data_IF_614061984865
#
_entry.id   IF_614061984865
#
_cell.length_a   1.000
_cell.length_b   1.000
_cell.length_c   1.000
_cell.angle_alpha   90.00
_cell.angle_beta   90.00
_cell.angle_gamma   90.00
#
_symmetry.space_group_name_H-M   'P 1'
#
loop_
_entity.id
_entity.type
_entity.pdbx_description
1 polymer ?
#
# COMPACT_ATOMS: atom_id res chain seq x y z
N UNK A 1 47.60 -29.93 -58.87
CA UNK A 1 46.64 -30.47 -59.08
C UNK A 1 45.15 -29.95 -59.28
N UNK A 2 44.37 -30.74 -59.68
CA UNK A 2 43.22 -29.89 -60.38
C UNK A 2 41.94 -30.73 -60.63
N UNK A 3 40.94 -30.80 -59.95
CA UNK A 3 39.64 -31.12 -60.74
C UNK A 3 38.30 -30.70 -59.06
N UNK A 4 37.83 -29.53 -59.98
CA UNK A 4 36.44 -29.62 -60.32
C UNK A 4 35.22 -30.35 -59.65
N UNK A 5 33.87 -29.55 -59.17
CA UNK A 5 32.57 -29.37 -60.36
C UNK A 5 31.68 -28.24 -58.82
N UNK A 6 31.11 -27.07 -59.80
CA UNK A 6 29.92 -26.96 -59.30
C UNK A 6 28.80 -27.09 -60.13
N UNK A 7 27.58 -27.17 -60.00
CA UNK A 7 26.54 -26.01 -59.17
C UNK A 7 24.91 -25.91 -58.79
N UNK A 8 24.51 -25.42 -58.57
CA UNK A 8 22.95 -25.29 -58.34
C UNK A 8 22.48 -24.58 -57.25
N UNK A 9 21.57 -23.00 -56.89
CA UNK A 9 20.43 -22.78 -57.39
C UNK A 9 19.15 -23.68 -56.50
N UNK A 10 18.34 -22.70 -56.31
CA UNK A 10 17.51 -21.36 -56.76
C UNK A 10 16.36 -21.11 -55.14
N UNK A 11 16.37 -19.85 -55.24
CA UNK A 11 15.25 -18.94 -54.51
C UNK A 11 14.73 -18.83 -53.30
N UNK A 12 14.77 -17.51 -53.02
CA UNK A 12 13.47 -17.39 -51.79
C UNK A 12 12.32 -16.77 -52.12
N UNK A 13 11.24 -16.65 -51.92
CA UNK A 13 9.84 -16.08 -51.88
C UNK A 13 9.07 -16.14 -50.22
N UNK A 14 9.08 -15.23 -49.61
CA UNK A 14 8.33 -13.65 -50.27
C UNK A 14 6.50 -14.04 -50.05
N UNK A 15 5.70 -13.24 -49.14
CA UNK A 15 4.35 -12.85 -49.39
C UNK A 15 3.50 -14.19 -48.99
N UNK A 16 2.11 -13.85 -48.46
CA UNK A 16 1.19 -12.77 -48.19
C UNK A 16 0.96 -13.02 -47.45
N UNK A 17 0.19 -11.42 -46.95
CA UNK A 17 -1.17 -11.63 -45.86
C UNK A 17 -2.23 -11.79 -46.98
N UNK A 18 -3.50 -11.98 -45.83
CA UNK A 18 -5.33 -11.72 -47.11
C UNK A 18 -5.79 -11.46 -45.88
N UNK A 19 -6.37 -10.23 -45.88
CA UNK A 19 -7.76 -9.39 -44.93
C UNK A 19 -9.06 -9.99 -46.16
N UNK A 20 -9.71 -10.75 -45.35
CA UNK A 20 -11.49 -10.69 -46.29
C UNK A 20 -12.70 -10.82 -44.99
N UNK A 21 -13.25 -9.54 -44.92
CA UNK A 21 -14.42 -9.39 -43.83
C UNK A 21 -15.67 -9.75 -44.49
N UNK A 22 -16.75 -9.77 -43.76
CA UNK A 22 -18.14 -10.02 -43.91
C UNK A 22 -18.61 -11.72 -43.81
N UNK A 23 -19.77 -11.61 -43.38
CA UNK A 23 -21.61 -12.44 -43.53
C UNK A 23 -22.27 -12.80 -42.74
N UNK A 24 -23.38 -12.12 -42.76
CA UNK A 24 -24.42 -11.84 -42.03
C UNK A 24 -25.05 -12.35 -41.85
N UNK A 25 -26.66 -13.05 -41.19
CA UNK A 25 -27.34 -13.81 -40.79
C UNK A 25 -26.81 -15.37 -39.77
N UNK A 26 -28.00 -15.56 -38.81
CA UNK A 26 -29.07 -14.84 -38.49
C UNK A 26 -29.87 -16.44 -38.40
N UNK A 27 -29.83 -17.11 -37.32
CA UNK A 27 -30.76 -18.56 -37.07
C UNK A 27 -31.50 -18.70 -35.89
N UNK A 28 -32.85 -18.73 -35.09
CA UNK A 28 -33.11 -18.46 -33.80
C UNK A 28 -33.62 -19.81 -33.73
N UNK A 29 -32.89 -20.16 -32.32
CA UNK A 29 -34.06 -21.19 -31.44
C UNK A 29 -34.11 -22.60 -31.46
N UNK A 30 -34.38 -23.84 -30.66
CA UNK A 30 -35.34 -23.39 -29.15
C UNK A 30 -34.90 -23.66 -28.04
N UNK A 31 -35.21 -23.01 -27.09
CA UNK A 31 -34.89 -23.71 -25.36
C UNK A 31 -35.40 -24.88 -24.95
N UNK A 32 -34.68 -25.91 -24.49
CA UNK A 32 -35.16 -26.58 -23.60
C UNK A 32 -35.53 -26.33 -22.39
N UNK A 33 -36.60 -26.18 -21.82
CA UNK A 33 -37.60 -26.29 -20.62
C UNK A 33 -37.19 -27.89 -19.57
N UNK A 34 -36.32 -27.47 -18.66
CA UNK A 34 -36.34 -29.02 -17.78
C UNK A 34 -37.12 -28.38 -15.90
N UNK A 35 -38.08 -29.21 -15.84
CA UNK A 35 -39.19 -28.69 -15.16
C UNK A 35 -38.51 -29.16 -13.63
N UNK A 36 -38.97 -28.94 -12.36
CA UNK A 36 -39.03 -29.25 -11.20
C UNK A 36 -39.46 -30.50 -10.94
N UNK A 37 -38.99 -31.10 -10.11
CA UNK A 37 -39.28 -32.66 -9.29
C UNK A 37 -39.14 -32.70 -8.25
N UNK A 38 -40.11 -32.21 -7.24
CA UNK A 38 -40.12 -32.17 -6.10
C UNK A 38 -40.22 -33.66 -5.39
N UNK A 39 -39.54 -34.26 -4.39
CA UNK A 39 -39.67 -35.63 -3.50
C UNK A 39 -39.25 -35.40 -1.93
N UNK A 40 -40.33 -35.21 -1.25
CA UNK A 40 -40.11 -35.29 0.07
C UNK A 40 -39.50 -36.84 0.67
N UNK A 41 -38.30 -36.26 1.75
CA UNK A 41 -38.12 -37.07 2.61
C UNK A 41 -37.68 -36.56 4.08
N UNK A 42 -38.51 -36.76 5.21
CA UNK A 42 -38.52 -36.62 6.24
C UNK A 42 -37.28 -37.06 6.71
N UNK A 43 -35.96 -36.68 7.52
CA UNK A 43 -35.57 -37.46 8.39
C UNK A 43 -35.61 -36.41 9.41
N UNK A 44 -35.60 -37.06 11.05
CA UNK A 44 -35.87 -36.96 12.20
C UNK A 44 -34.49 -36.05 12.98
N UNK A 45 -34.28 -35.43 13.90
CA UNK A 45 -33.37 -35.41 14.51
C UNK A 45 -32.82 -35.92 15.13
N UNK A 46 -31.23 -36.36 15.42
CA UNK A 46 -30.80 -37.16 16.20
C UNK A 46 -29.67 -35.61 17.20
N UNK A 47 -30.48 -35.88 18.72
CA UNK A 47 -29.90 -35.15 19.81
C UNK A 47 -28.11 -36.05 20.10
N UNK A 48 -27.23 -34.98 20.06
CA UNK A 48 -26.21 -35.99 21.02
C UNK A 48 -25.26 -34.32 21.65
N UNK A 49 -25.65 -34.31 23.13
CA UNK A 49 -24.86 -34.23 23.98
C UNK A 49 -24.01 -32.96 23.85
N UNK A 50 -24.17 -31.69 24.78
CA UNK A 50 -23.14 -30.80 24.91
C UNK A 50 -22.41 -31.07 26.38
N UNK A 51 -21.27 -31.74 26.41
CA UNK A 51 -20.69 -32.00 27.71
C UNK A 51 -19.79 -30.72 27.36
N UNK A 52 -20.33 -29.64 28.59
CA UNK A 52 -19.69 -28.34 28.77
C UNK A 52 -19.27 -28.79 30.22
N UNK A 53 -18.24 -28.24 30.37
CA UNK A 53 -17.45 -28.66 31.60
C UNK A 53 -17.21 -27.48 32.19
N UNK A 54 -18.45 -27.06 33.35
CA UNK A 54 -18.61 -25.56 33.96
C UNK A 54 -17.02 -25.82 35.44
N UNK A 55 -16.50 -24.74 35.31
CA UNK A 55 -15.72 -24.51 36.44
C UNK A 55 -16.07 -23.30 36.81
N UNK A 56 -16.52 -22.69 37.95
CA UNK A 56 -16.74 -21.20 38.81
C UNK A 56 -15.32 -20.55 39.33
N UNK A 57 -15.39 -19.65 40.26
CA UNK A 57 -14.36 -19.21 40.33
C UNK A 57 -14.20 -18.97 41.49
N UNK A 58 -12.79 -18.78 42.15
CA UNK A 58 -12.04 -18.80 43.48
C UNK A 58 -11.24 -17.62 43.64
N UNK A 59 -12.38 -16.39 44.20
CA UNK A 59 -11.40 -15.55 45.54
C UNK A 59 -10.13 -14.86 45.25
N UNK A 60 -9.82 -14.12 45.18
CA UNK A 60 -8.89 -13.19 45.79
C UNK A 60 -8.92 -13.07 47.29
N UNK A 61 -7.19 -13.06 47.77
CA UNK A 61 -7.70 -11.20 48.42
C UNK A 61 -6.05 -10.53 48.30
N UNK A 62 -6.38 -9.12 48.18
CA UNK A 62 -5.63 -7.85 48.33
C UNK A 62 -5.08 -8.20 49.99
N UNK A 63 -3.58 -7.66 49.99
CA UNK A 63 -3.14 -7.00 51.17
C UNK A 63 -2.25 -5.77 50.79
N UNK A 64 -2.77 -4.66 50.78
CA UNK A 64 -2.78 -3.28 50.47
C UNK A 64 -0.85 -3.19 51.64
N UNK A 65 -0.15 -2.24 50.93
CA UNK A 65 0.32 -0.82 51.36
C UNK A 65 2.20 -0.77 50.66
N UNK A 66 2.66 0.22 50.49
CA UNK A 66 3.62 0.64 50.27
C UNK A 66 4.77 1.30 51.09
N UNK A 67 5.54 0.67 51.31
CA UNK A 67 6.64 1.16 51.87
C UNK A 67 7.55 1.79 51.13
N UNK A 68 8.14 3.22 51.57
CA UNK A 68 8.94 4.46 51.41
C UNK A 68 10.17 4.23 52.10
N UNK A 69 11.26 4.15 51.77
CA UNK A 69 12.18 5.44 52.23
C UNK A 69 13.00 6.49 51.50
N UNK A 70 12.35 7.71 51.77
CA UNK A 70 12.99 8.94 52.32
C UNK A 70 14.72 9.02 51.97
N UNK A 71 14.87 10.60 51.73
CA UNK A 71 15.70 11.19 50.97
C UNK A 71 16.83 11.53 52.13
N UNK A 72 18.06 11.63 52.08
CA UNK A 72 19.29 12.19 52.59
C UNK A 72 20.24 12.60 51.43
N UNK A 73 20.53 14.02 51.03
CA UNK A 73 21.27 15.13 51.47
C UNK A 73 22.84 14.49 51.27
N UNK A 74 23.70 15.24 50.72
CA UNK A 74 24.04 16.65 51.14
C UNK A 74 25.11 17.10 49.97
N UNK A 75 25.56 18.68 49.35
CA UNK A 75 26.81 19.19 48.86
C UNK A 75 27.49 18.64 47.75
N UNK A 76 27.40 19.71 46.69
CA UNK A 76 28.60 20.58 46.24
C UNK A 76 29.73 20.80 45.78
N UNK A 77 29.68 22.04 44.57
CA UNK A 77 31.16 22.21 44.68
C UNK A 77 31.87 21.95 43.96
N UNK A 78 32.59 22.04 42.36
CA UNK A 78 33.02 23.34 42.74
C UNK A 78 33.50 23.97 40.78
N UNK A 79 33.26 25.47 40.55
CA UNK A 79 33.99 25.69 39.71
C UNK A 79 33.81 25.36 38.03
N UNK A 80 33.30 26.34 37.37
CA UNK A 80 34.08 26.99 36.23
C UNK A 80 34.65 28.17 36.60
N UNK A 81 35.83 28.51 35.92
CA UNK A 81 35.15 29.68 33.88
C UNK A 81 36.49 29.40 33.59
N UNK A 82 36.30 30.05 31.98
CA UNK A 82 37.20 29.35 31.14
C UNK A 82 37.12 30.23 29.86
N UNK A 83 36.40 31.34 29.97
CA UNK A 83 36.61 32.00 28.12
C UNK A 83 37.89 32.20 27.44
N UNK A 84 37.87 31.92 26.08
CA UNK A 84 39.16 32.23 25.31
C UNK A 84 38.18 32.94 23.91
N UNK A 85 37.63 34.23 23.87
CA UNK A 85 37.87 34.69 23.15
C UNK A 85 38.92 34.61 21.30
N UNK A 86 39.19 33.67 20.18
CA UNK A 86 40.11 34.16 19.49
C UNK A 86 39.49 34.94 18.02
N UNK A 87 39.98 36.84 18.12
CA UNK A 87 39.80 37.03 16.65
C UNK A 87 40.49 36.44 15.71
N UNK A 88 39.60 36.75 14.81
CA UNK A 88 39.78 36.21 13.17
C UNK A 88 39.84 37.54 12.45
N UNK A 89 41.07 37.83 11.46
CA UNK A 89 40.82 39.19 10.89
C UNK A 89 39.98 39.31 9.34
N UNK A 90 39.29 40.70 9.70
CA UNK A 90 38.41 41.09 8.56
C UNK A 90 39.53 41.71 7.15
N UNK A 91 39.34 40.91 6.24
CA UNK A 91 39.83 41.13 5.10
C UNK A 91 38.68 41.65 4.03
N UNK A 92 38.72 43.33 4.06
CA UNK A 92 37.51 43.99 3.10
C UNK A 92 37.88 43.83 1.51
N UNK A 93 36.92 43.35 0.83
CA UNK A 93 37.25 43.50 -0.45
C UNK A 93 35.85 43.65 -1.54
N UNK A 94 35.69 44.95 -1.70
CA UNK A 94 34.79 45.40 -3.05
C UNK A 94 33.34 44.98 -3.01
N UNK A 95 32.72 45.95 -2.89
CA UNK A 95 31.39 46.15 -3.62
C UNK A 95 31.44 46.25 -5.38
N UNK A 96 30.53 45.29 -5.63
CA UNK A 96 29.87 46.23 -6.92
C UNK A 96 28.45 46.35 -7.11
N UNK A 97 27.80 47.75 -6.89
CA UNK A 97 26.59 47.53 -7.03
C UNK A 97 26.09 46.97 -8.63
N UNK A 98 25.41 46.58 -8.08
CA UNK A 98 23.88 45.30 -8.64
C UNK A 98 22.83 45.26 -8.67
N UNK A 99 21.66 45.89 -9.04
CA UNK A 99 20.39 46.47 -8.47
C UNK A 99 20.07 44.97 -9.09
N UNK A 100 20.15 43.63 -8.25
CA UNK A 100 19.20 42.63 -8.51
C UNK A 100 17.77 43.49 -7.72
N UNK A 101 16.97 43.13 -8.67
CA UNK A 101 15.10 43.09 -8.19
C UNK A 101 14.97 41.84 -7.64
N UNK A 102 14.62 41.75 -6.63
CA UNK A 102 14.52 40.26 -6.17
C UNK A 102 13.05 40.26 -6.83
N UNK A 103 12.47 39.13 -7.67
CA UNK A 103 11.46 39.02 -7.84
C UNK A 103 10.95 38.07 -6.77
N UNK A 104 9.85 38.64 -6.37
CA UNK A 104 9.21 38.12 -5.03
C UNK A 104 8.77 36.18 -5.88
N UNK A 105 8.52 35.07 -5.20
CA UNK A 105 8.53 33.92 -5.61
C UNK A 105 6.70 33.88 -6.08
N UNK A 106 7.04 33.66 -7.08
CA UNK A 106 5.77 33.47 -7.28
C UNK A 106 5.07 32.62 -7.14
N UNK A 107 4.18 32.18 -6.13
CA UNK A 107 3.33 31.30 -5.59
C UNK A 107 3.04 30.69 -6.85
N UNK A 108 3.89 29.58 -7.40
CA UNK A 108 2.85 28.63 -8.96
C UNK A 108 1.38 28.74 -8.28
N UNK A 109 1.01 29.15 -9.42
CA UNK A 109 -0.53 28.75 -9.92
C UNK A 109 -0.62 27.30 -10.19
N UNK A 110 -1.32 26.47 -9.22
CA UNK A 110 -1.27 25.16 -9.30
C UNK A 110 -2.04 24.99 -10.85
N UNK A 111 -1.51 24.19 -11.80
CA UNK A 111 -1.61 23.64 -12.87
C UNK A 111 -3.08 23.56 -12.99
N UNK A 112 -3.73 23.84 -13.63
CA UNK A 112 -5.39 23.54 -13.20
C UNK A 112 -5.41 22.41 -14.52
N UNK A 113 -5.32 21.31 -13.85
CA UNK A 113 -5.35 19.78 -14.76
C UNK A 113 -6.52 19.63 -15.43
N UNK A 114 -6.56 19.28 -16.86
CA UNK A 114 -8.00 19.49 -17.60
C UNK A 114 -8.64 18.67 -16.72
N UNK A 115 -10.31 18.89 -16.60
CA UNK A 115 -11.48 18.65 -16.23
C UNK A 115 -11.76 16.89 -16.86
N UNK A 116 -11.97 15.74 -15.97
CA UNK A 116 -12.24 14.86 -16.28
C UNK A 116 -13.25 14.93 -17.26
N UNK A 117 -13.88 14.23 -18.73
CA UNK A 117 -14.87 14.33 -19.14
C UNK A 117 -16.23 13.38 -18.01
N UNK A 118 -17.59 14.11 -17.92
CA UNK A 118 -18.72 13.05 -17.08
C UNK A 118 -17.84 12.83 -15.60
N UNK A 119 -16.80 13.60 -15.63
CA UNK A 119 -16.55 13.48 -13.89
C UNK A 119 -16.37 14.83 -13.23
N UNK A 120 -17.29 15.53 -12.98
CA UNK A 120 -17.32 17.02 -12.66
C UNK A 120 -18.12 16.90 -12.10
N UNK A 121 -17.89 17.72 -10.80
CA UNK A 121 -18.58 18.30 -9.62
C UNK A 121 -19.83 18.67 -9.63
N UNK A 122 -20.86 17.66 -8.72
CA UNK A 122 -22.42 18.09 -9.05
C UNK A 122 -23.02 17.06 -9.82
N UNK A 123 -22.35 16.28 -11.10
CA UNK A 123 -22.91 15.28 -12.28
C UNK A 123 -22.67 13.99 -11.50
N UNK A 124 -22.07 13.51 -10.67
CA UNK A 124 -21.69 12.63 -9.91
C UNK A 124 -23.14 12.34 -8.84
N UNK A 125 -22.85 10.63 -9.05
CA UNK A 125 -24.17 10.44 -8.14
C UNK A 125 -23.84 9.79 -7.22
N UNK A 126 -22.98 11.02 -6.12
CA UNK A 126 -22.26 10.82 -4.54
C UNK A 126 -23.30 10.73 -3.80
N UNK A 127 -22.86 9.92 -2.53
CA UNK A 127 -23.44 9.35 -1.40
C UNK A 127 -24.65 10.46 -0.73
N UNK A 128 -23.71 11.75 -0.85
CA UNK A 128 -24.12 13.24 -0.36
C UNK A 128 -24.40 14.25 -1.93
N UNK A 129 -25.20 15.07 -2.44
CA UNK A 129 -25.17 15.79 -3.61
C UNK A 129 -23.96 16.91 -2.97
N UNK A 130 -23.24 17.19 -3.68
CA UNK A 130 -21.81 18.02 -4.15
C UNK A 130 -20.82 17.58 -3.06
N UNK A 131 -21.12 16.62 -2.01
CA UNK A 131 -19.99 16.08 -1.44
C UNK A 131 -19.43 14.82 -2.50
N UNK A 132 -18.12 14.25 -1.92
CA UNK A 132 -17.14 13.36 -2.16
C UNK A 132 -16.85 12.76 -0.33
N UNK A 133 -17.48 11.13 -0.53
CA UNK A 133 -17.27 10.98 1.59
C UNK A 133 -16.59 9.75 0.86
N UNK A 134 -15.42 10.15 1.71
CA UNK A 134 -14.61 8.90 1.95
C UNK A 134 -14.45 7.95 2.74
N UNK A 135 -14.38 6.86 3.15
CA UNK A 135 -14.31 5.70 4.25
C UNK A 135 -12.83 5.45 4.29
N UNK A 136 -12.70 5.51 5.81
CA UNK A 136 -11.98 4.04 6.39
C UNK A 136 -12.34 3.53 7.67
N UNK A 137 -11.24 2.95 7.84
CA UNK A 137 -11.59 1.90 9.73
C UNK A 137 -11.74 3.05 10.86
N UNK A 138 -11.62 2.42 11.91
CA UNK A 138 -12.03 3.55 12.96
C UNK A 138 -10.90 3.58 13.56
N UNK A 139 -9.60 2.47 13.01
CA UNK A 139 -8.38 3.24 13.91
C UNK A 139 -7.50 3.50 12.63
N UNK A 140 -7.02 4.36 11.50
CA UNK A 140 -6.52 4.38 10.62
C UNK A 140 -5.15 4.85 11.44
N UNK A 141 -4.08 3.74 10.24
CA UNK A 141 -2.63 3.81 11.14
C UNK A 141 -1.88 4.58 10.12
N UNK A 142 0.05 5.26 11.18
CA UNK A 142 0.42 5.37 9.85
C UNK A 142 1.22 4.23 9.39
N UNK A 143 1.51 4.48 8.08
CA UNK A 143 2.02 5.38 7.08
C UNK A 143 1.08 6.01 6.36
N UNK A 144 0.34 5.24 6.17
CA UNK A 144 -1.28 5.54 5.13
C UNK A 144 -2.30 6.80 6.03
N UNK A 145 -1.74 7.15 7.40
CA UNK A 145 -3.36 8.11 7.74
C UNK A 145 -1.92 8.65 9.09
N UNK A 146 -1.95 10.04 8.98
CA UNK A 146 -1.22 10.55 9.78
C UNK A 146 -2.06 11.52 11.04
N UNK A 147 -2.59 10.30 11.82
CA UNK A 147 -3.89 11.69 12.71
C UNK A 147 -5.36 11.24 12.04
N UNK A 148 -6.07 12.31 12.58
CA UNK A 148 -7.53 12.35 11.58
C UNK A 148 -7.43 12.52 10.26
N UNK A 149 -8.38 11.37 9.07
CA UNK A 149 -8.26 11.22 7.78
C UNK A 149 -8.59 12.78 7.38
N UNK A 150 -9.61 13.45 7.90
CA UNK A 150 -10.15 14.49 7.33
C UNK A 150 -8.82 15.94 7.45
N UNK A 151 -7.75 15.78 8.27
CA UNK A 151 -6.18 16.43 7.83
C UNK A 151 -5.47 16.31 6.40
N UNK A 152 -5.99 15.43 5.83
CA UNK A 152 -4.83 15.28 4.95
C UNK A 152 -3.84 14.61 4.97
N UNK A 153 -3.42 14.21 5.75
CA UNK A 153 -2.04 13.74 6.36
C UNK A 153 -1.80 11.77 6.46
N UNK A 154 -0.78 11.29 5.68
CA UNK A 154 -0.43 10.04 5.17
C UNK A 154 -0.71 9.98 3.64
N UNK A 155 -0.39 9.31 3.37
CA UNK A 155 -0.66 8.44 1.81
C UNK A 155 -1.60 8.18 1.57
N UNK A 156 -2.75 7.47 2.14
CA UNK A 156 -4.06 7.27 1.63
C UNK A 156 -5.17 8.62 2.06
N UNK A 157 -4.75 9.13 3.20
CA UNK A 157 -5.06 10.56 3.39
C UNK A 157 -4.77 11.46 2.01
N UNK A 158 -3.80 12.07 2.04
CA UNK A 158 -3.37 12.69 0.62
C UNK A 158 -3.54 12.30 -0.20
N UNK A 159 -3.92 10.75 -0.62
CA UNK A 159 -4.52 10.18 -2.07
C UNK A 159 -5.95 10.61 -2.44
N UNK A 160 -6.66 10.81 -1.17
CA UNK A 160 -7.75 11.00 -1.40
C UNK A 160 -8.15 12.42 -1.64
N UNK A 161 -7.54 13.12 -0.91
CA UNK A 161 -7.54 14.78 -1.89
C UNK A 161 -7.22 15.02 -3.09
N UNK A 162 -6.12 14.42 -3.23
CA UNK A 162 -5.89 14.19 -4.45
C UNK A 162 -6.65 13.62 -6.13
N UNK A 163 -7.73 12.97 -5.27
CA UNK A 163 -8.46 12.26 -6.36
C UNK A 163 -10.07 13.01 -5.84
N UNK A 164 -9.89 14.03 -5.04
CA UNK A 164 -10.98 14.70 -4.77
C UNK A 164 -11.03 15.92 -5.48
N UNK A 165 -9.83 16.45 -5.51
CA UNK A 165 -9.37 17.97 -6.71
C UNK A 165 -9.18 17.65 -7.92
N UNK A 166 -8.78 16.05 -8.50
CA UNK A 166 -8.67 15.46 -9.63
C UNK A 166 -10.38 15.65 -10.04
N UNK A 167 -10.86 15.58 -9.33
CA UNK A 167 -13.31 15.07 -9.77
C UNK A 167 -13.42 16.72 -9.58
N UNK A 168 -13.29 17.68 -9.10
CA UNK A 168 -13.38 18.87 -8.81
C UNK A 168 -13.88 19.23 -7.54
N UNK A 169 -13.49 18.41 -6.56
CA UNK A 169 -14.29 18.54 -5.23
C UNK A 169 -13.45 19.36 -4.33
N UNK A 170 -13.42 20.74 -4.05
CA UNK A 170 -12.50 21.31 -2.89
C UNK A 170 -12.68 20.37 -1.90
N UNK A 171 -11.74 21.05 -0.79
CA UNK A 171 -11.55 20.14 0.35
C UNK A 171 -12.30 20.60 1.22
N UNK A 172 -13.06 21.26 1.05
CA UNK A 172 -14.55 21.67 2.00
C UNK A 172 -15.74 20.36 1.77
N UNK A 173 -15.53 20.14 0.30
CA UNK A 173 -16.84 18.78 -0.23
C UNK A 173 -16.33 18.04 0.23
N UNK A 174 -14.87 17.63 0.32
CA UNK A 174 -14.67 16.63 1.28
C UNK A 174 -15.26 16.08 2.22
N UNK A 175 -15.74 14.81 2.77
CA UNK A 175 -16.26 14.27 4.10
C UNK A 175 -15.64 13.22 4.30
N UNK A 176 -15.67 12.75 5.41
CA UNK A 176 -14.91 10.91 5.96
C UNK A 176 -15.75 10.50 6.94
N UNK A 177 -16.13 9.37 6.82
CA UNK A 177 -17.26 8.24 7.73
C UNK A 177 -16.04 6.87 8.24
N UNK A 178 -16.34 6.83 9.30
CA UNK A 178 -15.76 5.37 9.81
C UNK A 178 -16.84 3.81 9.03
N UNK A 179 -16.09 3.46 8.32
CA UNK A 179 -16.54 1.97 8.41
C UNK A 179 -16.03 0.68 8.65
N UNK A 180 -16.80 -0.26 8.79
CA UNK A 180 -16.16 -1.37 8.78
C UNK A 180 -15.50 -2.63 7.74
N UNK A 181 -14.20 -2.49 7.48
CA UNK A 181 -12.94 -2.49 6.30
C UNK A 181 -13.82 -4.18 6.19
N UNK A 182 -13.79 -4.54 6.96
CA UNK A 182 -14.50 -6.73 6.36
C UNK A 182 -15.68 -6.07 5.69
N UNK A 183 -16.63 -5.21 5.89
CA UNK A 183 -17.60 -4.79 4.70
C UNK A 183 -17.68 -3.83 3.70
N UNK A 184 -16.62 -3.25 3.92
CA UNK A 184 -15.92 -2.60 2.69
C UNK A 184 -15.40 -3.44 1.44
N UNK A 185 -14.52 -4.62 1.47
CA UNK A 185 -14.16 -5.64 1.19
C UNK A 185 -15.44 -6.60 0.66
N UNK A 186 -15.88 -6.65 1.37
CA UNK A 186 -17.17 -7.59 0.94
C UNK A 186 -18.69 -6.86 0.63
N UNK A 187 -18.01 -5.73 -0.34
CA UNK A 187 -19.11 -5.29 -0.87
C UNK A 187 -20.54 -4.07 -0.34
N UNK A 188 -20.40 -4.13 1.24
CA UNK A 188 -21.51 -4.20 2.35
C UNK A 188 -21.73 -3.21 2.18
N UNK A 189 -20.38 -1.76 2.50
CA UNK A 189 -20.61 -0.65 3.27
C UNK A 189 -21.49 0.20 2.06
N UNK A 190 -22.22 1.29 2.92
CA UNK A 190 -23.43 2.02 2.03
C UNK A 190 -22.48 3.85 2.82
N UNK A 191 -23.71 4.32 2.02
CA UNK A 191 -23.59 5.93 2.32
C UNK A 191 -22.16 6.62 2.23
N UNK A 192 -20.95 6.03 0.88
CA UNK A 192 -19.43 6.53 1.37
C UNK A 192 -19.54 6.06 -0.29
N UNK A 193 -18.86 7.21 -1.10
CA UNK A 193 -18.38 7.13 -2.36
C UNK A 193 -17.20 6.38 -2.78
N UNK A 194 -16.55 6.51 -1.64
CA UNK A 194 -14.84 5.20 -1.83
C UNK A 194 -13.87 5.58 -0.44
N UNK A 195 -13.91 3.73 -0.56
CA UNK A 195 -13.11 3.90 0.87
C UNK A 195 -11.84 3.22 1.02
N UNK A 196 -10.80 3.67 1.74
CA UNK A 196 -9.17 3.35 1.89
C UNK A 196 -9.04 3.10 3.04
N UNK A 197 -7.80 1.77 3.25
CA UNK A 197 -7.98 0.93 3.95
C UNK A 197 -7.11 -0.09 3.91
N UNK A 198 -5.75 -0.02 2.95
CA UNK A 198 -4.91 -1.06 2.76
C UNK A 198 -5.37 -1.66 1.77
N UNK A 199 -6.35 -1.98 1.13
CA UNK A 199 -7.41 -2.92 0.42
C UNK A 199 -6.37 -3.40 -0.74
N UNK A 200 -6.42 -4.60 -0.99
CA UNK A 200 -6.35 -5.60 -2.29
C UNK A 200 -7.69 -5.44 -2.93
N UNK A 201 -7.74 -5.72 -4.18
CA UNK A 201 -9.07 -6.09 -4.76
C UNK A 201 -9.02 -7.39 -4.91
N UNK A 202 -9.90 -8.15 -4.52
CA UNK A 202 -9.75 -9.68 -4.24
C UNK A 202 -9.87 -9.91 -6.55
N UNK A 203 -9.25 -10.56 -7.09
CA UNK A 203 -8.98 -12.07 -8.39
C UNK A 203 -10.15 -12.68 -8.40
N UNK A 204 -11.61 -12.00 -8.19
CA UNK A 204 -12.60 -13.00 -8.65
C UNK A 204 -13.76 -12.54 -9.14
N UNK A 205 -14.80 -13.53 -10.08
CA UNK A 205 -15.72 -12.72 -10.86
C UNK A 205 -16.31 -11.49 -10.28
N UNK A 206 -17.21 -10.37 -10.96
CA UNK A 206 -17.46 -9.02 -10.93
C UNK A 206 -17.48 -8.41 -8.94
N UNK A 207 -15.51 -8.94 -8.91
CA UNK A 207 -15.09 -7.64 -8.35
C UNK A 207 -15.02 -6.82 -8.70
N UNK A 208 -14.84 -6.77 -9.81
CA UNK A 208 -13.86 -5.22 -10.86
C UNK A 208 -14.79 -4.45 -10.36
N UNK A 209 -16.26 -4.68 -10.81
CA UNK A 209 -17.15 -3.59 -10.64
C UNK A 209 -17.26 -2.60 -9.52
N UNK A 210 -17.01 -3.17 -8.17
CA UNK A 210 -16.70 -2.11 -6.63
C UNK A 210 -15.31 -2.12 -6.35
N UNK A 211 -14.29 -1.80 -7.66
CA UNK A 211 -12.82 -1.37 -6.81
C UNK A 211 -12.38 -0.39 -7.99
N UNK A 212 -11.93 0.40 -7.75
CA UNK A 212 -10.90 1.56 -8.12
C UNK A 212 -10.09 0.40 -9.36
N UNK A 213 -8.84 1.01 -10.07
CA UNK A 213 -7.60 1.13 -10.72
C UNK A 213 -7.04 1.36 -9.44
N UNK A 214 -5.99 0.47 -9.17
CA UNK A 214 -5.08 0.57 -8.24
C UNK A 214 -3.87 1.80 -8.05
N UNK A 215 -3.47 1.92 -6.59
CA UNK A 215 -3.11 3.63 -6.63
C UNK A 215 -1.45 3.12 -6.09
N UNK A 216 -1.05 1.91 -5.25
CA UNK A 216 -0.22 1.61 -4.79
C UNK A 216 0.38 -0.16 -4.87
N UNK A 217 1.44 -0.20 -5.85
CA UNK A 217 1.88 -1.71 -5.94
C UNK A 217 2.34 -2.21 -4.27
N UNK A 218 1.83 -3.49 -3.77
CA UNK A 218 2.04 -4.55 -3.14
C UNK A 218 3.12 -5.30 -3.12
N UNK A 219 4.42 -5.10 -2.50
CA UNK A 219 5.73 -5.33 -3.35
C UNK A 219 6.10 -6.22 -1.66
N UNK A 220 7.18 -7.32 -2.05
CA UNK A 220 7.66 -7.87 -1.13
C UNK A 220 9.15 -7.37 -0.41
N UNK A 221 8.79 -6.39 0.90
CA UNK A 221 9.56 -5.43 1.26
C UNK A 221 10.32 -6.13 2.63
N UNK A 222 11.44 -6.16 2.80
CA UNK A 222 13.50 -6.31 3.18
C UNK A 222 12.68 -5.35 4.87
N UNK A 223 12.61 -6.38 5.80
CA UNK A 223 12.91 -5.63 7.33
C UNK A 223 13.79 -6.42 8.44
N UNK A 224 14.46 -5.31 9.07
CA UNK A 224 14.85 -5.82 9.78
C UNK A 224 14.81 -5.17 10.92
N UNK A 225 15.76 -5.49 12.75
CA UNK A 225 15.69 -5.09 13.75
C UNK A 225 16.02 -3.68 13.36
N UNK A 226 15.31 -2.28 14.40
CA UNK A 226 16.06 -1.16 14.70
C UNK A 226 17.07 -1.02 14.56
N UNK A 227 17.76 0.10 14.31
CA UNK A 227 19.45 0.55 14.45
C UNK A 227 20.57 -0.62 13.98
N UNK A 228 19.66 -1.50 13.07
CA UNK A 228 20.47 -2.54 12.59
C UNK A 228 21.79 -1.80 11.49
N UNK A 229 23.30 -2.44 11.50
CA UNK A 229 23.96 -1.87 10.85
C UNK A 229 24.19 -2.66 9.46
N UNK A 230 23.18 -3.44 9.22
CA UNK A 230 22.77 -4.48 7.75
C UNK A 230 23.24 -3.58 6.59
N UNK A 231 24.31 -4.29 5.48
CA UNK A 231 23.90 -3.48 4.20
C UNK A 231 22.57 -3.54 3.65
N UNK A 232 22.15 -2.72 2.78
CA UNK A 232 20.91 -2.49 2.30
C UNK A 232 21.13 -2.73 0.83
N UNK A 233 21.70 -4.41 0.56
CA UNK A 233 21.63 -5.28 -0.45
C UNK A 233 21.33 -6.51 -0.29
N UNK A 234 20.89 -7.10 -1.81
CA UNK A 234 21.00 -8.79 -1.83
C UNK A 234 22.10 -9.40 -1.03
N UNK A 235 23.19 -8.91 -0.95
CA UNK A 235 24.77 -9.98 -1.11
C UNK A 235 24.38 -9.92 0.33
N UNK A 236 24.17 -8.90 1.41
CA UNK A 236 24.09 -8.71 3.02
C UNK A 236 22.75 -10.12 3.02
N UNK A 237 21.31 -9.19 2.44
CA UNK A 237 20.73 -10.97 2.76
C UNK A 237 21.10 -12.16 2.49
N UNK A 238 21.84 -12.72 1.37
CA UNK A 238 22.40 -14.06 0.74
C UNK A 238 23.04 -14.28 2.66
N UNK A 239 24.20 -13.62 3.00
CA UNK A 239 24.99 -13.99 4.55
C UNK A 239 23.92 -14.24 5.96
N UNK A 240 22.58 -13.75 5.55
CA UNK A 240 21.60 -14.22 6.97
C UNK A 240 20.64 -14.94 6.88
N UNK A 241 20.38 -15.65 8.28
CA UNK A 241 19.13 -16.22 8.41
C UNK A 241 17.81 -15.42 7.89
N UNK A 242 17.08 -15.89 6.86
CA UNK A 242 15.92 -14.45 6.55
C UNK A 242 14.48 -15.54 7.11
N UNK A 243 13.86 -15.00 7.41
CA UNK A 243 12.30 -15.59 7.78
C UNK A 243 11.39 -14.88 6.48
N UNK A 244 10.70 -15.44 6.72
CA UNK A 244 9.48 -14.64 5.50
C UNK A 244 8.16 -15.19 5.63
N UNK A 245 7.21 -14.26 5.35
CA UNK A 245 5.42 -15.08 5.94
C UNK A 245 5.01 -16.21 4.69
N UNK A 246 4.32 -17.66 4.79
CA UNK A 246 4.53 -18.32 4.18
C UNK A 246 3.09 -18.15 3.03
N UNK A 247 2.66 -17.29 3.34
CA UNK A 247 1.66 -17.06 2.62
C UNK A 247 1.85 -16.07 1.89
N UNK A 248 1.15 -15.89 0.10
CA UNK A 248 1.70 -14.95 -0.52
C UNK A 248 2.67 -15.36 -1.17
N UNK A 249 3.72 -14.15 -2.10
CA UNK A 249 4.88 -14.12 -2.66
C UNK A 249 5.89 -14.50 -1.62
N UNK A 250 6.13 -13.78 -0.48
CA UNK A 250 7.16 -13.27 0.49
C UNK A 250 8.22 -14.24 0.57
N UNK A 251 7.72 -15.71 0.60
CA UNK A 251 8.70 -16.93 0.78
C UNK A 251 9.33 -17.40 -0.48
N UNK A 252 8.69 -17.16 -1.43
CA UNK A 252 8.92 -17.20 -2.66
C UNK A 252 9.94 -16.41 -3.12
N UNK A 253 9.53 -14.93 -3.30
CA UNK A 253 10.48 -14.07 -3.14
C UNK A 253 12.06 -14.13 -2.63
N UNK A 254 12.40 -14.44 -1.60
CA UNK A 254 13.39 -14.64 -1.00
C UNK A 254 14.02 -15.57 -1.31
N UNK A 255 13.36 -17.25 -1.61
CA UNK A 255 14.20 -17.99 -2.13
C UNK A 255 15.06 -17.35 -3.34
N UNK A 256 13.93 -16.85 -4.09
CA UNK A 256 14.41 -16.48 -5.34
C UNK A 256 15.47 -15.29 -5.51
N UNK A 257 15.57 -14.16 -4.53
CA UNK A 257 16.46 -13.29 -4.00
C UNK A 257 17.86 -13.57 -3.31
N UNK A 258 17.47 -14.76 -2.68
CA UNK A 258 18.75 -15.16 -1.71
C UNK A 258 19.54 -16.81 -2.40
N UNK A 259 18.87 -17.44 -3.47
CA UNK A 259 19.20 -18.50 -3.72
C UNK A 259 18.72 -19.76 -2.44
N UNK A 260 18.01 -19.46 -1.42
CA UNK A 260 18.21 -19.87 -0.13
C UNK A 260 16.75 -19.96 0.48
N UNK A 261 16.24 -21.43 0.59
CA UNK A 261 15.16 -21.69 1.48
C UNK A 261 15.12 -20.67 2.52
N UNK A 262 14.01 -19.42 3.11
CA UNK A 262 13.92 -18.92 4.49
C UNK A 262 12.85 -19.69 5.08
N UNK A 263 13.48 -19.40 6.36
CA UNK A 263 12.41 -19.55 7.41
C UNK A 263 10.88 -19.04 7.18
N UNK A 264 10.14 -20.41 6.92
CA UNK A 264 8.48 -19.67 6.49
C UNK A 264 7.74 -19.66 7.84
N UNK A 265 7.19 -18.61 8.19
CA UNK A 265 6.47 -18.09 9.44
C UNK A 265 4.91 -18.30 8.83
N UNK A 266 4.00 -18.63 9.69
CA UNK A 266 2.29 -18.56 9.48
C UNK A 266 1.82 -17.15 9.53
N UNK A 267 2.68 -16.05 9.91
CA UNK A 267 2.09 -14.94 9.99
C UNK A 267 3.39 -14.01 10.02
N UNK A 268 3.10 -12.84 9.74
CA UNK A 268 3.68 -11.42 9.87
C UNK A 268 4.06 -11.37 11.59
N UNK A 269 3.17 -11.50 12.27
CA UNK A 269 3.18 -11.51 13.88
C UNK A 269 4.89 -12.44 14.02
N UNK A 270 4.90 -13.53 13.73
CA UNK A 270 5.51 -14.58 14.43
C UNK A 270 6.80 -14.38 13.26
N UNK A 271 6.93 -13.51 12.14
CA UNK A 271 8.21 -13.75 11.12
C UNK A 271 8.93 -12.11 11.99
N UNK A 272 8.36 -11.20 12.62
CA UNK A 272 8.50 -9.85 13.50
C UNK A 272 8.66 -10.75 15.09
N UNK A 273 8.39 -11.54 15.53
CA UNK A 273 8.57 -12.24 16.74
C UNK A 273 9.98 -12.80 16.90
N UNK A 274 10.72 -13.40 15.38
CA UNK A 274 11.60 -14.21 15.00
C UNK A 274 12.71 -13.35 14.74
N UNK A 275 12.18 -12.15 14.36
CA UNK A 275 13.34 -11.06 13.83
C UNK A 275 13.51 -10.43 15.37
N UNK A 276 12.80 -10.59 16.16
CA UNK A 276 13.02 -9.65 17.31
C UNK A 276 13.99 -10.40 18.22
N UNK A 277 13.53 -11.97 18.34
CA UNK A 277 14.76 -12.65 18.78
C UNK A 277 16.04 -12.63 18.85
N UNK A 278 15.90 -12.16 17.53
CA UNK A 278 17.42 -12.69 16.61
C UNK A 278 17.66 -14.03 15.91
N UNK A 279 16.35 -14.84 16.30
CA UNK A 279 16.53 -16.05 15.19
C UNK A 279 16.51 -15.66 13.77
N UNK A 280 16.12 -15.11 13.05
CA UNK A 280 16.48 -14.25 11.77
C UNK A 280 16.77 -12.83 11.90
N UNK A 281 17.69 -13.01 10.96
CA UNK A 281 17.94 -11.39 11.08
C UNK A 281 17.63 -10.06 9.93
N UNK A 282 16.87 -11.03 9.50
CA UNK A 282 16.15 -10.43 8.27
C UNK A 282 14.15 -10.76 8.23
N UNK A 283 13.75 -10.35 7.57
CA UNK A 283 12.03 -10.46 7.61
C UNK A 283 11.68 -10.13 6.16
N UNK A 284 11.00 -10.86 4.95
CA UNK A 284 10.33 -10.49 4.23
C UNK A 284 8.87 -10.33 4.41
N UNK A 285 8.46 -9.28 4.01
CA UNK A 285 6.82 -9.10 4.91
C UNK A 285 6.49 -8.33 3.60
N UNK A 286 4.82 -8.53 2.83
CA UNK A 286 4.35 -7.26 2.06
C UNK A 286 4.43 -5.83 2.81
N UNK A 287 4.58 -5.11 1.51
CA UNK A 287 5.23 -3.49 1.94
C UNK A 287 4.15 -3.29 2.63
N UNK A 288 2.94 -3.34 2.63
CA UNK A 288 1.33 -2.57 4.15
C UNK A 288 1.72 -2.95 5.33
N UNK A 289 2.14 -4.04 5.55
CA UNK A 289 2.44 -4.66 7.27
C UNK A 289 4.06 -3.74 6.81
N UNK A 290 4.92 -3.99 6.54
CA UNK A 290 6.16 -3.76 6.87
C UNK A 290 6.44 -2.00 7.23
N UNK A 291 5.84 -1.07 6.06
CA UNK A 291 5.64 0.03 6.42
C UNK A 291 4.86 0.35 7.75
N UNK A 292 3.56 -0.07 8.28
CA UNK A 292 2.87 0.18 9.41
C UNK A 292 3.89 -0.32 10.83
N UNK A 293 5.09 -1.32 10.58
CA UNK A 293 5.93 -2.04 11.21
C UNK A 293 7.06 -0.57 11.58
N UNK A 294 7.06 -0.55 10.79
CA UNK A 294 8.56 0.49 10.18
C UNK A 294 7.87 1.87 10.86
N UNK A 295 6.64 2.40 11.03
CA UNK A 295 5.47 3.80 11.31
C UNK A 295 5.71 3.57 12.48
N UNK A 296 5.59 2.54 13.26
CA UNK A 296 5.34 2.06 14.82
C UNK A 296 6.86 2.21 15.37
N UNK A 297 7.91 1.88 14.51
CA UNK A 297 9.22 1.66 15.31
C UNK A 297 9.48 0.64 15.44
N UNK A 298 9.07 -0.14 15.03
CA UNK A 298 9.29 -1.93 15.08
C UNK A 298 10.34 -2.62 14.56
N UNK A 299 10.23 -2.21 13.35
CA UNK A 299 11.45 -2.68 12.40
C UNK A 299 12.15 -1.48 11.64
N UNK A 300 13.14 -1.67 10.83
CA UNK A 300 14.11 -0.91 10.19
C UNK A 300 13.45 -1.45 8.52
N UNK A 301 13.42 -0.48 7.58
CA UNK A 301 12.99 -1.29 6.21
C UNK A 301 14.44 -1.15 5.37
N UNK A 302 14.67 -2.11 4.73
CA UNK A 302 16.37 -2.05 4.18
C UNK A 302 16.00 -1.89 2.47
N UNK A 303 14.66 -2.25 2.01
CA UNK A 303 14.33 -2.30 0.44
C UNK A 303 13.48 -3.53 0.11
N UNK A 304 12.95 -2.81 -1.13
CA UNK A 304 11.97 -3.91 -1.44
C UNK A 304 12.96 -5.27 -2.35
N UNK A 305 12.44 -6.48 -2.29
CA UNK A 305 13.25 -7.44 -2.95
C UNK A 305 12.99 -7.46 -4.73
N UNK A 306 13.96 -7.47 -5.63
CA UNK A 306 13.57 -7.28 -6.60
C UNK A 306 12.33 -7.69 -7.13
N UNK A 307 11.82 -7.27 -8.17
CA UNK A 307 9.96 -7.43 -8.99
C UNK A 307 10.04 -8.80 -9.53
N UNK A 308 9.36 -9.21 -9.52
CA UNK A 308 9.00 -10.78 -9.98
C UNK A 308 8.53 -10.52 -11.71
N UNK A 309 8.29 -11.50 -12.72
CA UNK A 309 7.41 -11.38 -14.15
C UNK A 309 6.77 -11.19 -14.18
N UNK A 310 5.96 -10.87 -12.54
CA UNK A 310 4.38 -10.45 -12.65
C UNK A 310 4.35 -9.13 -12.22
N UNK A 311 3.02 -8.77 -12.50
CA UNK A 311 2.35 -7.19 -11.80
C UNK A 311 2.49 -7.31 -10.29
N UNK A 312 3.10 -7.01 -9.27
CA UNK A 312 2.28 -7.11 -8.42
C UNK A 312 1.22 -6.77 -8.26
N UNK A 313 0.03 -7.45 -6.81
CA UNK A 313 -0.93 -6.94 -6.51
C UNK A 313 -1.03 -5.44 -6.06
N UNK A 314 -2.12 -4.77 -6.40
CA UNK A 314 -2.20 -3.13 -6.19
C UNK A 314 -3.07 -2.96 -5.22
N UNK A 315 -3.25 -1.82 -4.02
CA UNK A 315 -3.81 -1.11 -3.62
C UNK A 315 -4.37 -0.45 -4.38
N UNK A 316 -6.30 -0.65 -3.82
CA UNK A 316 -7.30 0.06 -4.81
C UNK A 316 -8.29 0.60 -3.82
N UNK A 317 -8.69 1.34 -4.11
CA UNK A 317 -10.38 1.90 -3.57
C UNK A 317 -11.52 1.34 -3.60
N UNK A 318 -12.48 0.69 -2.39
CA UNK A 318 -13.66 0.11 -2.46
C UNK A 318 -14.65 1.23 -2.69
N UNK A 319 -15.37 1.05 -3.93
CA UNK A 319 -16.22 2.00 -4.28
C UNK A 319 -17.35 1.20 -4.27
N UNK A 320 -18.25 1.28 -3.58
CA UNK A 320 -19.47 0.69 -2.88
C UNK A 320 -20.75 1.31 -4.04
N UNK A 321 -20.27 2.95 -4.07
CA UNK A 321 -20.93 3.62 -4.99
C UNK A 321 -21.43 3.72 -6.50
N UNK A 322 -21.90 4.00 -7.09
CA UNK A 322 -22.61 4.24 -8.41
C UNK A 322 -21.42 3.75 -9.15
N UNK A 323 -21.64 2.88 -10.23
CA UNK A 323 -20.74 2.66 -11.56
C UNK A 323 -20.04 3.91 -11.94
N UNK A 324 -21.06 5.27 -12.14
CA UNK A 324 -20.28 6.44 -12.48
C UNK A 324 -19.42 6.81 -11.50
N UNK A 325 -19.51 6.78 -10.42
CA UNK A 325 -18.61 7.36 -9.30
C UNK A 325 -16.79 6.22 -9.72
N UNK A 326 -17.06 4.85 -10.12
CA UNK A 326 -16.05 3.99 -9.80
C UNK A 326 -15.39 4.56 -11.08
N UNK A 327 -16.19 4.67 -12.19
CA UNK A 327 -15.13 5.17 -13.48
C UNK A 327 -14.36 6.37 -13.21
N UNK A 328 -15.74 7.63 -12.47
CA UNK A 328 -14.31 8.40 -12.55
C UNK A 328 -12.95 8.46 -11.50
N UNK A 329 -12.96 8.30 -10.05
CA UNK A 329 -13.09 7.46 -9.24
C UNK A 329 -11.50 6.52 -9.79
N UNK A 330 -11.21 5.72 -10.66
CA UNK A 330 -10.22 5.63 -11.61
C UNK A 330 -9.74 6.25 -12.22
N UNK A 331 -10.24 6.58 -12.91
CA UNK A 331 -10.11 7.97 -14.09
C UNK A 331 -9.00 9.02 -13.56
N UNK A 332 -9.22 9.21 -12.59
CA UNK A 332 -8.79 10.18 -11.16
C UNK A 332 -7.53 9.59 -10.87
N UNK A 333 -7.30 8.20 -10.03
CA UNK A 333 -6.00 7.43 -10.04
C UNK A 333 -5.28 7.37 -11.22
N UNK A 334 -6.04 7.42 -12.47
CA UNK A 334 -5.07 7.01 -13.15
C UNK A 334 -3.99 8.14 -13.83
N UNK A 335 -5.19 9.33 -14.31
CA UNK A 335 -4.26 10.51 -14.17
C UNK A 335 -3.33 11.25 -13.20
N UNK A 336 -3.40 10.48 -11.89
CA UNK A 336 -2.65 10.61 -10.79
C UNK A 336 -1.12 10.04 -11.07
N UNK A 337 -1.75 8.77 -12.12
CA UNK A 337 -0.20 7.95 -12.22
C UNK A 337 0.48 8.36 -13.67
N UNK A 338 -0.39 9.13 -14.49
CA UNK A 338 0.57 9.07 -15.54
C UNK A 338 1.10 10.61 -15.05
N UNK A 339 0.26 11.75 -14.36
CA UNK A 339 1.20 12.38 -13.87
C UNK A 339 2.50 12.71 -12.88
N UNK A 340 2.24 11.44 -12.43
CA UNK A 340 4.05 10.91 -11.69
C UNK A 340 3.57 11.47 -10.32
N UNK A 341 2.14 11.45 -9.96
CA UNK A 341 1.39 12.57 -8.72
C UNK A 341 1.40 11.40 -7.72
N UNK A 342 1.10 10.12 -8.28
CA UNK A 342 1.17 8.79 -7.19
C UNK A 342 2.42 8.51 -6.77
N UNK A 343 3.77 8.32 -7.18
CA UNK A 343 4.96 8.46 -6.96
C UNK A 343 5.44 9.89 -6.21
N UNK A 344 5.27 10.64 -6.80
CA UNK A 344 4.92 11.98 -5.38
C UNK A 344 4.44 11.86 -3.90
N UNK A 345 3.44 11.59 -4.08
CA UNK A 345 2.46 11.08 -2.96
C UNK A 345 3.29 10.13 -2.11
N UNK A 346 3.47 9.24 -2.70
CA UNK A 346 4.42 7.98 -1.85
C UNK A 346 6.13 8.69 -1.60
N UNK A 347 6.79 9.33 -2.63
CA UNK A 347 8.08 9.77 -1.93
C UNK A 347 7.84 10.78 -0.98
N UNK A 348 6.57 11.38 -0.41
CA UNK A 348 6.22 12.00 0.52
C UNK A 348 6.03 11.33 1.56
N UNK A 349 5.39 10.65 1.63
CA UNK A 349 4.80 9.83 2.59
C UNK A 349 4.96 8.31 3.70
N UNK A 350 5.75 7.93 2.60
CA UNK A 350 6.74 6.92 2.59
C UNK A 350 8.10 6.46 2.95
N UNK A 351 8.70 5.43 3.67
CA UNK A 351 9.98 5.23 3.61
C UNK A 351 10.66 5.32 2.14
N UNK A 352 11.51 5.98 1.55
CA UNK A 352 12.45 5.98 0.45
C UNK A 352 13.23 4.57 0.44
N UNK A 353 13.35 3.62 1.80
CA UNK A 353 14.06 2.60 1.25
C UNK A 353 13.16 2.08 1.32
N UNK A 354 11.35 1.78 1.03
CA UNK A 354 10.08 1.16 0.89
C UNK A 354 10.00 0.87 -0.31
N UNK A 355 10.47 2.09 -1.12
CA UNK A 355 10.38 2.35 -2.29
C UNK A 355 11.38 2.22 -3.58
N UNK A 356 12.33 1.45 -3.04
CA UNK A 356 13.85 1.46 -4.06
C UNK A 356 14.26 -0.35 -3.38
N UNK A 357 14.10 -0.94 -4.64
CA UNK A 357 14.55 -2.29 -4.22
C UNK A 357 16.12 -2.43 -3.62
N UNK A 358 16.45 -3.43 -3.36
CA UNK A 358 17.70 -3.69 -3.04
C UNK A 358 18.51 -4.01 -4.55
N UNK A 359 20.09 -3.90 -4.11
CA UNK A 359 21.00 -4.36 -5.23
C UNK A 359 21.64 -5.16 -4.86
#
# INVERSE_FOLDING_TARGET
>A
MHRRRRPGRLLGSALAACSVAALLAGCATPAATQTAGAAAGSVTPAAVVATGSGSAPASDPDPTRPVTPASAGTTARTTAPGTASTTAPTTALGSPTGSATVAAPTTGAGATSAPLPGCVLGELPTAVPGRLTFGTGRAPARPWFAGAPAAGQGFEAALAYAVAARLGYPAAAVSWVTVDPAAAQAGRTRGVDAVLGEFVAPDVPGAADRWSTGYFPVTDTVVTAPGTRMARSLAALRSVRVGATAAGTAATSAASATGRAPVRYGSAAAALAALRSGAVRAAVLDSPTALREAAAGRVAVLGQLPAGPWQPPQLAMAVPGAAGVRACVSAAIDTLRAERRLDALAARWLPAAALTPLR
#
